data_IF_419420590251
#
_entry.id   IF_419420590251
#
_cell.length_a   1.000
_cell.length_b   1.000
_cell.length_c   1.000
_cell.angle_alpha   90.00
_cell.angle_beta   90.00
_cell.angle_gamma   90.00
#
_symmetry.space_group_name_H-M   'P 1'
#
loop_
_entity.id
_entity.type
_entity.pdbx_description
1 polymer ?
#
# COMPACT_ATOMS: atom_id res chain seq x y z
N UNK A 1 -27.36 38.74 14.81
CA UNK A 1 -26.28 38.84 15.95
C UNK A 1 -24.82 38.47 14.98
N UNK A 2 -24.77 39.61 14.44
CA UNK A 2 -23.16 40.13 13.95
C UNK A 2 -22.14 40.59 14.84
N UNK A 3 -21.00 39.40 15.28
CA UNK A 3 -20.47 39.50 15.88
C UNK A 3 -19.10 39.86 15.21
N UNK A 4 -18.93 40.98 14.81
CA UNK A 4 -17.45 41.59 13.92
C UNK A 4 -16.31 41.25 15.12
N UNK A 5 -15.69 39.81 14.76
CA UNK A 5 -14.44 39.56 15.69
C UNK A 5 -13.23 41.01 15.49
N UNK A 6 -13.49 41.28 16.52
CA UNK A 6 -12.39 43.05 16.79
C UNK A 6 -11.25 42.21 17.28
N UNK A 7 -10.46 41.15 16.31
CA UNK A 7 -8.98 40.89 16.26
C UNK A 7 -7.72 42.21 16.02
N UNK A 8 -7.06 42.32 17.10
CA UNK A 8 -5.82 43.31 16.69
C UNK A 8 -4.91 43.05 15.64
N UNK A 9 -5.06 44.42 14.76
CA UNK A 9 -4.32 44.15 13.30
C UNK A 9 -3.28 43.21 13.40
N UNK A 10 -2.47 43.45 14.35
CA UNK A 10 -1.07 42.65 14.48
C UNK A 10 -1.08 40.96 15.06
N UNK A 11 -2.36 40.43 15.34
CA UNK A 11 -2.88 39.13 15.11
C UNK A 11 -2.71 38.74 13.41
N UNK A 12 -4.02 39.75 13.19
CA UNK A 12 -4.11 39.56 11.65
C UNK A 12 -2.25 39.53 10.64
N UNK A 13 -1.90 40.37 10.96
CA UNK A 13 -0.38 40.38 10.06
C UNK A 13 0.72 39.57 10.68
N UNK A 14 0.45 38.65 12.10
CA UNK A 14 0.76 37.76 12.30
C UNK A 14 0.41 36.28 11.93
N UNK A 15 -0.59 36.13 11.82
CA UNK A 15 -1.25 34.90 11.07
C UNK A 15 -1.09 35.16 9.66
N UNK A 16 -0.92 36.07 8.83
CA UNK A 16 -1.24 36.15 7.73
C UNK A 16 0.62 35.82 7.34
N UNK A 17 1.48 36.34 8.45
CA UNK A 17 2.85 36.13 8.16
C UNK A 17 3.26 34.54 8.44
N UNK A 18 2.26 34.03 9.01
CA UNK A 18 2.68 32.79 9.40
C UNK A 18 2.13 31.76 8.21
N UNK A 19 0.91 32.01 7.97
CA UNK A 19 0.72 30.78 7.14
C UNK A 19 1.76 31.04 5.50
N UNK A 20 1.94 32.57 5.25
CA UNK A 20 2.99 32.91 4.15
C UNK A 20 4.08 32.49 4.24
N UNK A 21 5.05 32.00 5.16
CA UNK A 21 6.09 31.03 5.64
C UNK A 21 5.70 29.95 5.94
N UNK A 22 4.73 29.52 6.43
CA UNK A 22 4.44 28.26 6.83
C UNK A 22 4.20 27.35 5.29
N UNK A 23 3.33 27.70 4.71
CA UNK A 23 3.49 26.87 3.28
C UNK A 23 4.47 26.52 1.94
N UNK A 24 5.06 27.62 2.19
CA UNK A 24 6.84 27.13 1.60
C UNK A 24 7.32 26.02 2.37
N UNK A 25 7.27 26.33 3.55
CA UNK A 25 8.19 25.45 4.11
C UNK A 25 7.72 24.39 4.70
N UNK A 26 5.98 24.12 4.51
CA UNK A 26 5.64 22.80 4.13
C UNK A 26 5.81 21.83 3.02
N UNK A 27 6.33 22.60 1.80
CA UNK A 27 6.34 22.22 0.20
C UNK A 27 7.90 22.03 0.47
N UNK A 28 8.79 22.43 1.03
CA UNK A 28 9.96 21.64 1.56
C UNK A 28 10.64 20.73 2.04
N UNK A 29 9.47 20.77 2.81
CA UNK A 29 9.39 19.38 4.24
C UNK A 29 8.73 18.21 3.71
N UNK A 30 8.13 17.88 2.51
CA UNK A 30 6.91 16.95 1.86
C UNK A 30 8.12 16.43 1.74
N UNK A 31 9.68 16.42 1.10
CA UNK A 31 10.16 14.52 1.06
C UNK A 31 10.35 13.85 2.34
N UNK A 32 10.64 14.97 3.55
CA UNK A 32 10.44 14.04 4.98
C UNK A 32 9.04 14.02 5.29
N UNK A 33 7.83 14.85 5.63
CA UNK A 33 6.93 14.65 6.09
C UNK A 33 5.85 13.23 5.53
N UNK A 34 6.12 13.08 4.12
CA UNK A 34 5.55 11.52 3.50
C UNK A 34 6.03 10.37 4.03
N UNK A 35 7.25 10.12 3.99
CA UNK A 35 7.72 8.83 4.93
C UNK A 35 7.65 8.90 6.20
N UNK A 36 7.33 10.20 7.06
CA UNK A 36 7.38 10.45 8.38
C UNK A 36 5.47 9.75 8.74
N UNK A 37 4.69 10.47 7.92
CA UNK A 37 2.97 9.96 8.38
C UNK A 37 3.28 8.61 7.77
N UNK A 38 3.41 7.79 6.28
CA UNK A 38 3.54 6.51 6.31
C UNK A 38 4.52 5.45 6.98
N UNK A 39 5.33 5.75 7.91
CA UNK A 39 5.96 5.19 8.39
C UNK A 39 5.66 5.16 10.35
N UNK A 40 4.56 6.36 10.90
CA UNK A 40 3.65 6.65 11.68
C UNK A 40 2.44 5.46 10.99
N UNK A 41 1.70 5.55 10.14
CA UNK A 41 0.79 4.42 9.92
C UNK A 41 1.34 3.03 10.29
N UNK A 42 2.50 2.67 9.44
CA UNK A 42 3.20 1.23 9.76
C UNK A 42 3.63 1.11 10.56
N UNK A 43 3.98 1.93 11.74
CA UNK A 43 4.10 2.08 13.36
C UNK A 43 3.20 1.67 14.19
N UNK A 44 2.14 2.72 13.91
CA UNK A 44 0.80 2.00 14.82
C UNK A 44 0.34 0.42 14.40
N UNK A 45 0.34 0.49 12.86
CA UNK A 45 0.26 -1.59 12.55
C UNK A 45 0.81 -2.44 13.49
N UNK A 46 2.03 -1.92 13.48
CA UNK A 46 3.40 -3.07 14.19
C UNK A 46 3.33 -2.95 15.76
N UNK A 47 3.45 -1.48 16.13
CA UNK A 47 3.22 -1.27 17.51
C UNK A 47 2.77 -2.55 18.58
N UNK A 48 1.47 -3.23 18.09
CA UNK A 48 1.03 -4.32 19.14
C UNK A 48 1.63 -5.55 18.86
N UNK A 49 2.48 -5.90 18.05
CA UNK A 49 3.23 -7.44 17.47
C UNK A 49 4.60 -6.64 18.30
N UNK A 50 5.17 -5.53 18.45
CA UNK A 50 6.01 -5.13 19.10
C UNK A 50 6.44 -5.39 19.98
N UNK A 51 5.07 -4.77 21.01
CA UNK A 51 4.85 -4.55 22.15
C UNK A 51 4.63 -6.10 22.83
N UNK A 52 3.88 -6.95 21.91
CA UNK A 52 3.68 -8.47 22.47
C UNK A 52 4.68 -9.18 22.76
N UNK A 53 6.29 -9.09 22.10
CA UNK A 53 7.13 -9.51 21.96
C UNK A 53 8.11 -9.07 22.96
N UNK A 54 7.97 -7.26 23.45
CA UNK A 54 8.55 -7.01 24.53
C UNK A 54 8.29 -7.31 25.70
N UNK A 55 6.65 -7.82 26.10
CA UNK A 55 6.17 -7.94 26.90
C UNK A 55 6.45 -9.39 27.20
N UNK A 56 7.48 -10.19 26.26
CA UNK A 56 7.68 -11.63 26.26
C UNK A 56 9.17 -11.67 27.05
N UNK A 57 9.81 -10.58 27.06
CA UNK A 57 11.08 -9.79 27.85
C UNK A 57 12.15 -9.63 26.72
N UNK A 58 11.87 -9.82 25.25
CA UNK A 58 12.75 -9.06 24.11
C UNK A 58 13.14 -7.87 24.41
N UNK A 59 14.57 -7.57 24.26
CA UNK A 59 14.36 -5.95 24.13
C UNK A 59 14.10 -5.53 22.63
N UNK A 60 13.08 -4.36 23.22
CA UNK A 60 12.27 -3.37 22.06
C UNK A 60 12.78 -3.21 20.64
N UNK A 61 14.49 -3.31 20.78
CA UNK A 61 15.00 -2.83 19.80
C UNK A 61 15.15 -3.99 18.83
N UNK A 62 15.93 -5.18 19.60
CA UNK A 62 15.62 -5.92 18.67
C UNK A 62 14.33 -6.88 18.57
N UNK A 63 13.79 -6.77 18.79
CA UNK A 63 12.17 -7.27 18.17
C UNK A 63 11.81 -6.08 16.97
N UNK A 64 12.30 -4.99 16.95
CA UNK A 64 12.20 -4.02 15.57
C UNK A 64 13.25 -4.76 14.51
N UNK A 65 14.59 -4.41 14.72
CA UNK A 65 15.10 -4.91 13.86
C UNK A 65 14.55 -6.18 13.32
N UNK A 66 14.20 -7.27 13.93
CA UNK A 66 13.99 -8.69 13.32
C UNK A 66 12.50 -8.65 12.34
N UNK A 67 11.74 -7.97 13.15
CA UNK A 67 10.26 -7.20 12.20
C UNK A 67 10.37 -6.96 11.24
N UNK A 68 11.34 -5.81 10.64
CA UNK A 68 11.76 -5.18 9.51
C UNK A 68 12.38 -5.47 9.06
N UNK A 69 13.29 -7.14 9.43
CA UNK A 69 14.38 -7.89 8.29
C UNK A 69 13.34 -8.44 7.85
N UNK A 70 12.44 -9.29 8.47
CA UNK A 70 11.35 -10.21 7.96
C UNK A 70 10.04 -9.77 7.33
N UNK A 71 9.89 -7.93 7.26
CA UNK A 71 8.92 -7.61 6.49
C UNK A 71 9.45 -7.34 5.06
N UNK A 72 10.77 -7.04 5.22
CA UNK A 72 11.82 -6.65 3.90
C UNK A 72 11.89 -7.90 3.24
N UNK A 73 12.23 -9.05 3.71
CA UNK A 73 12.13 -10.48 3.65
C UNK A 73 11.09 -11.18 2.82
N UNK A 74 9.96 -10.83 3.37
CA UNK A 74 8.86 -11.40 3.00
C UNK A 74 8.77 -10.87 1.39
N UNK A 75 9.04 -9.16 1.65
CA UNK A 75 8.26 -8.68 0.61
C UNK A 75 9.45 -8.96 -0.70
N UNK A 76 10.26 -8.89 -0.40
CA UNK A 76 11.49 -9.29 -1.54
C UNK A 76 10.94 -10.68 -1.82
N UNK A 77 10.71 -11.85 -1.01
CA UNK A 77 10.53 -13.04 -1.71
C UNK A 77 9.54 -12.82 -2.29
N UNK A 78 8.42 -12.43 -1.81
CA UNK A 78 6.85 -12.58 -2.38
C UNK A 78 7.03 -12.00 -4.01
N UNK A 79 7.42 -10.41 -4.06
CA UNK A 79 7.92 -9.78 -5.10
C UNK A 79 8.39 -10.55 -6.22
N UNK A 80 9.64 -11.69 -5.57
CA UNK A 80 10.66 -12.37 -6.65
C UNK A 80 9.57 -13.93 -7.47
N UNK A 81 8.79 -14.59 -6.61
CA UNK A 81 7.54 -15.43 -6.53
C UNK A 81 6.43 -15.46 -7.42
N UNK A 82 6.13 -14.08 -7.82
CA UNK A 82 4.88 -13.81 -8.39
C UNK A 82 5.88 -12.97 -9.93
N UNK A 83 7.15 -12.43 -9.97
CA UNK A 83 7.59 -11.70 -10.97
C UNK A 83 7.49 -13.07 -12.73
N UNK A 84 8.05 -14.17 -12.10
CA UNK A 84 7.97 -14.93 -13.21
C UNK A 84 7.15 -15.31 -13.69
N UNK A 85 5.85 -15.70 -13.12
CA UNK A 85 4.59 -16.31 -13.73
C UNK A 85 4.19 -15.17 -13.99
N UNK A 86 4.37 -13.64 -13.58
CA UNK A 86 3.47 -12.57 -14.10
C UNK A 86 4.57 -12.51 -15.56
N UNK A 87 5.38 -12.49 -15.39
CA UNK A 87 6.34 -12.55 -16.77
C UNK A 87 5.67 -12.98 -18.17
N UNK A 88 5.28 -14.59 -17.88
CA UNK A 88 4.94 -15.36 -18.94
C UNK A 88 3.31 -15.00 -18.98
N UNK A 89 2.64 -14.72 -18.02
CA UNK A 89 1.16 -14.37 -18.30
C UNK A 89 1.44 -13.13 -19.08
N UNK A 90 2.01 -11.78 -18.71
CA UNK A 90 1.82 -10.92 -19.60
C UNK A 90 2.54 -11.65 -21.69
N UNK A 91 3.37 -12.78 -21.61
CA UNK A 91 3.72 -12.61 -23.10
C UNK A 91 2.69 -13.40 -23.96
N UNK A 92 1.78 -14.36 -23.27
CA UNK A 92 1.04 -14.61 -23.53
C UNK A 92 -0.38 -14.18 -23.95
N UNK A 93 -0.57 -12.90 -23.59
CA UNK A 93 -1.84 -12.31 -23.12
C UNK A 93 -2.61 -11.23 -24.75
N UNK A 94 -0.98 -11.31 -25.50
CA UNK A 94 -1.96 -10.81 -26.76
C UNK A 94 -2.33 -12.44 -27.72
N UNK A 95 -1.80 -13.48 -27.28
CA UNK A 95 -2.17 -14.92 -27.74
C UNK A 95 -3.89 -15.10 -27.56
N UNK A 96 -3.88 -15.12 -25.99
CA UNK A 96 -5.06 -15.06 -25.65
C UNK A 96 -6.00 -14.10 -26.21
N UNK A 97 -5.88 -12.97 -26.28
CA UNK A 97 -7.10 -12.08 -27.04
C UNK A 97 -7.05 -12.62 -28.24
N UNK A 98 -6.32 -12.73 -28.88
CA UNK A 98 -6.52 -13.30 -30.41
C UNK A 98 -7.31 -14.85 -30.76
N UNK A 99 -7.17 -15.37 -29.97
CA UNK A 99 -8.00 -16.37 -29.65
C UNK A 99 -9.46 -16.40 -29.65
N UNK A 100 -9.58 -15.57 -28.48
CA UNK A 100 -10.68 -15.25 -27.53
C UNK A 100 -11.30 -14.48 -29.02
N UNK A 101 -10.64 -13.34 -29.49
CA UNK A 101 -11.29 -12.74 -30.84
C UNK A 101 -11.92 -13.97 -31.89
N UNK A 102 -10.80 -14.79 -32.10
CA UNK A 102 -11.10 -16.00 -33.27
C UNK A 102 -12.79 -16.28 -32.78
N UNK A 103 -12.68 -17.72 -32.00
CA UNK A 103 -13.69 -17.78 -31.36
C UNK A 103 -14.96 -16.83 -31.08
N UNK A 104 -14.91 -15.85 -30.35
CA UNK A 104 -16.37 -15.02 -30.55
C UNK A 104 -16.42 -14.75 -31.93
N UNK A 105 -15.83 -14.00 -32.83
CA UNK A 105 -16.03 -13.84 -34.39
C UNK A 105 -16.45 -15.18 -34.62
N UNK A 106 -16.26 -16.45 -34.83
CA UNK A 106 -17.09 -17.51 -35.15
C UNK A 106 -17.97 -18.18 -34.58
N UNK A 107 -18.48 -17.50 -33.76
CA UNK A 107 -19.71 -17.68 -32.79
C UNK A 107 -20.95 -16.15 -33.16
N UNK A 108 -20.14 -15.38 -33.09
CA UNK A 108 -20.98 -14.38 -34.06
C UNK A 108 -20.87 -14.61 -34.87
N UNK A 109 -19.89 -14.79 -36.11
CA UNK A 109 -20.82 -15.80 -37.74
C UNK A 109 -21.73 -16.71 -37.48
N UNK A 110 -21.24 -17.53 -36.69
CA UNK A 110 -22.76 -18.63 -37.03
C UNK A 110 -23.87 -18.13 -35.88
N UNK A 111 -23.94 -16.61 -35.46
CA UNK A 111 -25.27 -16.14 -35.30
C UNK A 111 -25.16 -14.77 -35.91
N UNK A 112 -24.12 -14.27 -36.68
CA UNK A 112 -24.74 -13.83 -37.99
C UNK A 112 -25.81 -13.98 -39.25
N UNK A 113 -25.15 -15.65 -39.32
CA UNK A 113 -26.49 -16.25 -40.31
C UNK A 113 -27.30 -15.91 -40.86
N UNK A 114 -28.17 -15.20 -39.37
CA UNK A 114 -29.46 -14.37 -39.44
C UNK A 114 -29.89 -13.36 -39.06
N UNK A 115 -28.44 -12.33 -39.11
CA UNK A 115 -28.69 -10.78 -39.06
C UNK A 115 -27.55 -10.16 -39.76
N UNK A 116 -28.24 -9.34 -41.39
CA UNK A 116 -26.46 -8.74 -42.25
C UNK A 116 -27.09 -7.43 -40.97
N UNK A 117 -25.69 -7.20 -40.54
CA UNK A 117 -25.39 -6.18 -40.82
C UNK A 117 -24.08 -5.32 -40.60
N UNK A 118 -23.14 -4.94 -41.52
CA UNK A 118 -21.64 -4.82 -40.91
C UNK A 118 -21.41 -4.01 -39.64
N UNK A 119 -21.14 -4.38 -38.43
CA UNK A 119 -19.89 -3.88 -37.60
C UNK A 119 -18.56 -3.44 -38.01
N UNK A 120 -18.56 -2.41 -38.72
CA UNK A 120 -17.51 -1.93 -39.15
C UNK A 120 -16.97 -0.89 -37.93
N UNK A 121 -16.60 -1.42 -36.40
CA UNK A 121 -16.23 -0.40 -35.51
C UNK A 121 -16.27 -1.17 -34.34
N UNK A 122 -14.37 -1.66 -34.96
CA UNK A 122 -13.60 -1.81 -33.35
C UNK A 122 -11.85 -2.14 -33.93
N UNK A 123 -11.48 -1.64 -35.15
CA UNK A 123 -10.44 -1.43 -36.08
C UNK A 123 -9.45 -0.36 -35.34
N UNK A 124 -9.89 -0.20 -34.53
CA UNK A 124 -8.19 1.27 -34.04
C UNK A 124 -8.08 1.23 -32.49
N UNK A 125 -8.37 0.24 -31.78
CA UNK A 125 -7.73 -0.33 -30.48
C UNK A 125 -5.99 -0.80 -30.74
N UNK A 126 -5.07 0.05 -30.82
CA UNK A 126 -4.13 -0.40 -31.02
C UNK A 126 -3.82 -0.75 -29.16
N UNK A 127 -3.79 -2.59 -29.45
CA UNK A 127 -3.44 -2.93 -28.08
C UNK A 127 -2.37 -3.17 -27.61
N UNK A 128 -1.07 -2.71 -28.42
CA UNK A 128 0.26 -2.03 -27.83
C UNK A 128 0.42 -0.91 -27.25
N UNK A 129 -0.57 -0.81 -26.93
CA UNK A 129 -1.16 0.78 -25.73
C UNK A 129 -1.84 0.85 -24.88
N UNK A 130 -2.54 -0.53 -24.76
CA UNK A 130 -2.99 -0.63 -23.17
C UNK A 130 -2.25 -1.30 -22.23
N UNK A 131 -1.41 -2.69 -22.55
CA UNK A 131 -0.51 -3.07 -21.93
C UNK A 131 0.81 -2.40 -21.08
N UNK A 132 1.34 -1.31 -21.91
CA UNK A 132 2.44 -0.39 -21.77
C UNK A 132 2.46 0.65 -21.31
N UNK A 133 1.27 1.10 -20.39
CA UNK A 133 1.27 2.72 -19.71
C UNK A 133 0.86 2.98 -18.85
N UNK A 134 0.15 1.77 -17.52
CA UNK A 134 0.50 1.96 -16.30
C UNK A 134 1.28 1.47 -15.44
N UNK A 135 0.65 -0.12 -15.59
CA UNK A 135 1.57 -1.30 -14.67
C UNK A 135 2.84 -1.44 -15.40
N UNK A 136 2.83 -1.68 -16.09
CA UNK A 136 4.45 -1.69 -17.11
C UNK A 136 5.29 -0.73 -17.08
N UNK A 137 4.75 0.41 -17.02
CA UNK A 137 5.28 1.93 -17.00
C UNK A 137 5.69 1.92 -15.44
N UNK A 138 4.60 1.82 -14.62
CA UNK A 138 5.49 1.36 -13.19
C UNK A 138 6.29 0.56 -12.83
N UNK A 139 6.02 -0.86 -13.61
CA UNK A 139 7.26 -1.44 -13.41
C UNK A 139 8.70 -1.09 -13.71
N UNK A 140 9.14 -0.70 -14.89
CA UNK A 140 9.80 -0.26 -15.92
C UNK A 140 10.42 0.79 -14.84
N UNK A 141 9.31 2.00 -14.55
CA UNK A 141 9.98 3.18 -14.01
C UNK A 141 10.13 2.44 -12.15
N UNK A 142 10.08 1.26 -12.14
CA UNK A 142 10.72 0.82 -10.84
C UNK A 142 11.82 0.16 -10.63
N UNK A 143 12.06 -0.31 -12.02
CA UNK A 143 13.24 -1.06 -13.09
C UNK A 143 14.21 -0.16 -12.96
N UNK A 144 14.01 1.22 -13.91
CA UNK A 144 15.05 1.66 -14.30
C UNK A 144 15.05 2.94 -13.18
N UNK A 145 14.50 3.84 -12.13
CA UNK A 145 14.35 4.40 -11.37
C UNK A 145 14.70 3.69 -9.92
N UNK A 146 15.23 2.76 -9.90
CA UNK A 146 15.91 1.85 -8.89
C UNK A 146 16.58 2.32 -7.66
N UNK A 147 17.74 3.46 -7.96
CA UNK A 147 18.50 4.25 -6.82
C UNK A 147 17.71 5.02 -5.75
N UNK A 148 16.61 6.05 -6.65
CA UNK A 148 15.84 6.75 -5.93
C UNK A 148 14.78 6.15 -5.26
N UNK A 149 14.23 5.01 -5.61
CA UNK A 149 13.30 3.90 -4.90
C UNK A 149 14.16 3.27 -4.06
N UNK A 150 15.01 3.01 -3.99
CA UNK A 150 15.72 2.39 -2.72
C UNK A 150 15.65 3.78 -2.03
N UNK A 151 16.89 4.15 -2.17
CA UNK A 151 16.99 5.47 -1.29
C UNK A 151 15.89 6.00 -0.59
N UNK A 152 14.23 5.83 -1.33
CA UNK A 152 13.31 6.37 -0.47
C UNK A 152 12.91 5.17 0.17
N UNK A 153 12.80 4.12 0.16
CA UNK A 153 12.39 2.58 0.58
C UNK A 153 13.13 2.96 1.90
N UNK A 154 14.44 3.14 2.09
CA UNK A 154 15.35 3.07 3.21
C UNK A 154 15.26 4.56 4.15
N UNK A 155 14.48 5.34 3.70
CA UNK A 155 14.07 6.72 4.45
C UNK A 155 13.10 5.84 5.02
N UNK A 156 11.83 5.47 4.15
CA UNK A 156 10.58 4.97 4.86
C UNK A 156 11.10 3.91 6.24
N UNK A 157 12.08 2.90 5.80
CA UNK A 157 12.50 2.14 6.61
C UNK A 157 13.06 2.19 7.49
N UNK A 158 13.93 3.57 7.72
CA UNK A 158 14.34 4.25 8.98
C UNK A 158 13.59 4.84 9.84
N UNK A 159 12.25 5.86 9.00
CA UNK A 159 11.51 6.16 9.96
C UNK A 159 10.60 5.05 10.65
N UNK A 160 10.36 4.19 9.91
CA UNK A 160 9.20 3.31 10.45
C UNK A 160 10.09 2.65 11.60
N UNK A 161 11.70 2.37 11.69
CA UNK A 161 12.46 1.78 13.07
C UNK A 161 12.35 2.96 13.73
N UNK A 162 12.81 4.55 13.41
CA UNK A 162 12.48 5.47 14.57
C UNK A 162 11.10 5.53 15.27
N UNK A 163 10.11 5.42 14.64
CA UNK A 163 9.01 5.61 14.89
C UNK A 163 8.53 4.01 16.10
N UNK A 164 9.06 3.51 15.58
CA UNK A 164 8.45 2.05 16.15
C UNK A 164 9.64 2.24 17.60
N UNK A 165 10.63 2.64 17.80
CA UNK A 165 11.49 2.97 18.84
C UNK A 165 11.46 4.10 19.45
N UNK A 166 11.59 5.40 19.21
CA UNK A 166 11.20 6.13 20.20
C UNK A 166 9.49 7.14 19.43
N UNK A 167 8.86 6.67 19.06
CA UNK A 167 7.63 7.12 18.56
C UNK A 167 6.82 7.17 19.79
N UNK A 168 6.13 6.22 20.43
CA UNK A 168 5.62 6.38 22.34
C UNK A 168 6.33 7.55 22.88
N UNK A 169 7.66 7.26 22.93
CA UNK A 169 8.43 8.49 23.81
C UNK A 169 8.20 10.10 23.43
N UNK A 170 8.07 9.91 21.78
CA UNK A 170 8.00 11.39 21.02
C UNK A 170 6.49 12.19 21.32
N UNK A 171 5.58 10.66 20.79
CA UNK A 171 4.09 11.28 21.65
C UNK A 171 4.01 11.56 22.92
N UNK A 172 4.56 10.63 23.66
CA UNK A 172 4.07 11.22 25.43
C UNK A 172 4.44 12.62 25.69
N UNK A 173 5.83 12.89 24.83
CA UNK A 173 6.18 14.40 25.04
C UNK A 173 5.54 15.14 24.05
N UNK A 174 4.69 15.07 23.40
CA UNK A 174 4.22 16.21 22.00
C UNK A 174 2.74 16.03 23.34
N UNK A 175 2.40 15.19 23.60
CA UNK A 175 0.95 15.21 24.20
C UNK A 175 1.04 15.85 25.47
N UNK A 176 1.87 15.81 26.59
CA UNK A 176 2.12 15.81 27.68
C UNK A 176 2.09 17.37 28.05
N UNK A 177 2.79 18.36 26.69
CA UNK A 177 2.16 19.61 26.34
C UNK A 177 0.77 19.93 26.79
N UNK A 178 -0.46 18.71 26.35
CA UNK A 178 -1.75 19.50 26.57
C UNK A 178 -1.75 19.91 28.25
N UNK A 179 -2.89 20.97 28.27
CA UNK A 179 -3.48 21.22 29.30
C UNK A 179 -3.88 20.21 30.03
N UNK A 180 -3.93 19.24 31.31
CA UNK A 180 -4.90 18.36 31.40
C UNK A 180 -4.62 17.33 31.33
N UNK A 181 -4.35 16.30 32.94
CA UNK A 181 -3.86 14.66 32.94
C UNK A 181 -5.20 13.82 32.35
N UNK A 182 -6.50 14.13 31.81
CA UNK A 182 -7.61 13.53 31.26
C UNK A 182 -7.11 13.92 30.12
N UNK A 183 -6.95 14.66 29.00
CA UNK A 183 -6.94 14.94 27.35
C UNK A 183 -5.80 14.03 27.18
N UNK A 184 -4.54 13.85 27.94
CA UNK A 184 -3.42 13.23 27.85
C UNK A 184 -3.72 11.67 27.63
N UNK A 185 -4.19 11.21 28.59
CA UNK A 185 -4.58 9.79 28.89
C UNK A 185 -5.69 9.45 27.64
N UNK A 186 -6.59 9.68 27.46
CA UNK A 186 -7.78 9.94 26.14
C UNK A 186 -6.91 10.05 25.27
N UNK A 187 -5.61 10.49 24.64
CA UNK A 187 -5.41 10.93 23.45
C UNK A 187 -4.18 9.27 23.27
N UNK A 188 -3.83 8.86 24.46
CA UNK A 188 -3.08 7.91 24.61
C UNK A 188 -3.70 6.44 24.00
N UNK A 189 -4.89 6.19 25.06
CA UNK A 189 -6.17 5.21 24.99
C UNK A 189 -5.90 5.04 23.55
N UNK A 190 -6.51 6.14 22.69
CA UNK A 190 -7.21 6.13 21.11
C UNK A 190 -5.95 5.55 20.38
N UNK A 191 -4.97 5.89 20.82
CA UNK A 191 -3.89 5.32 19.82
C UNK A 191 -3.69 4.49 20.26
N UNK A 192 -3.43 3.79 21.66
CA UNK A 192 -3.19 2.67 22.39
C UNK A 192 -4.82 1.20 21.26
N UNK A 193 -6.22 1.69 21.18
CA UNK A 193 -6.97 1.10 20.93
C UNK A 193 -6.86 0.88 19.54
N UNK A 194 -6.82 1.47 18.49
CA UNK A 194 -6.29 1.83 17.31
C UNK A 194 -5.60 1.02 17.01
N UNK A 195 -4.21 1.25 17.61
CA UNK A 195 -3.41 0.35 17.26
C UNK A 195 -3.66 -0.86 17.26
N UNK A 196 -4.72 -1.86 18.64
CA UNK A 196 -5.13 -2.85 18.88
C UNK A 196 -6.09 -3.68 17.58
N UNK A 197 -6.91 -2.15 17.35
CA UNK A 197 -7.95 -2.64 16.35
C UNK A 197 -7.80 -2.74 14.92
N UNK A 198 -6.48 -1.94 14.50
CA UNK A 198 -5.94 -2.11 13.20
C UNK A 198 -5.25 -3.11 13.15
N UNK A 199 -4.07 -3.57 13.96
CA UNK A 199 -3.56 -4.80 14.18
C UNK A 199 -4.50 -6.22 13.91
N UNK A 200 -5.56 -6.08 14.89
CA UNK A 200 -6.55 -7.31 14.67
C UNK A 200 -7.28 -7.53 13.57
N UNK A 201 -7.66 -6.00 13.18
CA UNK A 201 -8.18 -6.56 11.21
C UNK A 201 -7.34 -6.80 10.84
N UNK A 202 -5.93 -5.97 10.40
CA UNK A 202 -4.87 -6.46 9.57
C UNK A 202 -4.53 -7.77 9.39
N UNK A 203 -4.45 -8.40 11.13
CA UNK A 203 -4.08 -9.46 11.06
C UNK A 203 -5.18 -10.30 10.53
N UNK A 204 -6.35 -10.88 10.90
CA UNK A 204 -7.29 -10.89 9.97
C UNK A 204 -7.42 -11.27 8.80
N UNK A 205 -7.86 -9.62 8.09
CA UNK A 205 -7.85 -9.68 6.95
C UNK A 205 -6.50 -10.56 6.35
N UNK A 206 -4.85 -10.53 6.70
CA UNK A 206 -3.90 -11.12 6.14
C UNK A 206 -3.92 -12.68 6.49
N UNK A 207 -4.60 -13.28 7.56
CA UNK A 207 -5.11 -14.27 7.70
C UNK A 207 -5.97 -15.42 6.73
N UNK A 208 -6.70 -14.96 6.52
CA UNK A 208 -7.87 -14.98 5.90
C UNK A 208 -7.72 -14.95 4.21
N UNK A 209 -6.63 -14.31 3.78
CA UNK A 209 -6.06 -13.76 2.42
C UNK A 209 -5.03 -14.81 2.17
N UNK A 210 -4.13 -15.13 3.09
CA UNK A 210 -3.19 -16.35 2.91
C UNK A 210 -3.87 -17.29 2.74
N UNK A 211 -4.93 -17.68 3.56
CA UNK A 211 -5.54 -18.67 3.70
C UNK A 211 -6.00 -19.15 2.44
N UNK A 212 -7.51 -18.12 1.46
CA UNK A 212 -8.11 -18.16 0.41
C UNK A 212 -6.55 -18.28 -0.33
N UNK A 213 -5.64 -17.83 -0.72
CA UNK A 213 -4.36 -17.95 -1.55
C UNK A 213 -3.94 -19.03 -1.44
N UNK A 214 -3.33 -19.75 -0.35
CA UNK A 214 -3.58 -21.60 -0.24
C UNK A 214 -4.04 -22.20 -0.33
N UNK A 215 -5.57 -21.98 -0.69
CA UNK A 215 -6.51 -23.01 -1.05
C UNK A 215 -6.29 -22.63 -2.74
N UNK A 216 -6.60 -21.56 -3.38
CA UNK A 216 -6.74 -21.55 -4.54
C UNK A 216 -5.59 -21.92 -5.28
N UNK A 217 -3.91 -21.79 -4.70
CA UNK A 217 -3.20 -22.38 -5.00
C UNK A 217 -3.24 -24.29 -4.92
N UNK A 218 -3.31 -24.69 -3.84
CA UNK A 218 -3.80 -25.94 -3.89
C UNK A 218 -4.53 -26.32 -4.64
N UNK A 219 -6.14 -26.08 -4.89
CA UNK A 219 -7.08 -26.26 -6.04
C UNK A 219 -6.16 -25.89 -7.47
N UNK A 220 -5.98 -25.39 -7.65
CA UNK A 220 -5.03 -25.32 -8.68
C UNK A 220 -3.88 -26.31 -9.09
N UNK A 221 -3.27 -26.79 -8.23
CA UNK A 221 -2.25 -27.11 -8.16
C UNK A 221 -2.29 -28.97 -8.10
N UNK A 222 -3.78 -29.50 -7.74
CA UNK A 222 -3.98 -30.53 -7.64
C UNK A 222 -4.80 -30.70 -8.95
N UNK A 223 -5.43 -29.63 -9.95
CA UNK A 223 -6.39 -29.77 -11.19
C UNK A 223 -5.22 -29.85 -12.44
N UNK A 224 -3.69 -29.81 -11.59
CA UNK A 224 -2.80 -29.57 -13.13
C UNK A 224 -2.72 -28.55 -13.81
N UNK A 225 -3.18 -27.68 -13.03
CA UNK A 225 -3.45 -25.86 -14.06
C UNK A 225 -1.71 -25.52 -14.14
N UNK A 226 -1.54 -24.80 -15.07
CA UNK A 226 -0.14 -23.51 -14.78
C UNK A 226 -0.20 -22.85 -13.71
N UNK A 227 1.31 -22.55 -13.71
CA UNK A 227 1.00 -21.49 -12.38
C UNK A 227 0.45 -21.31 -11.09
N UNK A 228 0.12 -22.39 -10.39
CA UNK A 228 -0.70 -22.88 -9.24
C UNK A 228 -0.78 -21.47 -8.26
N UNK A 229 1.07 -21.42 -8.23
CA UNK A 229 1.25 -20.11 -6.81
C UNK A 229 1.05 -18.74 -7.75
N UNK A 230 1.14 -18.90 -8.33
CA UNK A 230 0.55 -17.20 -8.97
C UNK A 230 -0.81 -17.53 -8.98
N UNK A 231 -1.76 -18.17 -9.27
CA UNK A 231 -2.85 -17.90 -8.94
C UNK A 231 -3.53 -17.77 -7.83
N UNK A 232 -3.02 -18.65 -6.71
CA UNK A 232 -3.35 -18.63 -5.18
C UNK A 232 -2.53 -17.14 -4.84
N UNK A 233 -1.20 -16.55 -5.13
CA UNK A 233 -0.63 -15.08 -4.99
C UNK A 233 -1.74 -14.32 -5.50
N UNK A 234 -2.28 -14.33 -6.24
CA UNK A 234 -3.47 -12.89 -7.06
C UNK A 234 -4.47 -13.23 -6.41
N UNK A 235 -5.16 -14.33 -6.11
CA UNK A 235 -6.36 -14.32 -5.24
C UNK A 235 -6.25 -13.85 -3.75
N UNK A 236 -4.98 -14.59 -2.87
CA UNK A 236 -4.66 -13.81 -2.11
C UNK A 236 -4.55 -12.34 -1.71
N UNK A 237 -3.63 -11.61 -3.06
CA UNK A 237 -3.52 -9.96 -3.10
C UNK A 237 -4.42 -9.12 -3.55
N UNK A 238 -5.59 -9.73 -4.46
CA UNK A 238 -6.66 -8.92 -5.25
C UNK A 238 -7.62 -9.34 -3.73
N UNK A 239 -7.73 -10.08 -3.27
CA UNK A 239 -8.88 -9.85 -1.66
C UNK A 239 -8.60 -8.65 -0.58
N UNK A 240 -7.70 -8.12 -1.15
CA UNK A 240 -6.81 -6.90 -0.27
C UNK A 240 -7.72 -6.07 -0.85
N UNK A 241 -7.93 -5.85 -1.71
CA UNK A 241 -8.45 -4.50 -2.71
C UNK A 241 -10.15 -4.19 -2.42
#
# INVERSE_FOLDING_TARGET
MNGKLNLPINTVIGVSLLVLLLVPALYFAKPVLLPMVISTFVALLFSPLINYFEDKGLPRTITVVVTLTLLVSVSILGLAAISEPAKQWWAELPSIVQNVSQEVNEVTKASSEHMNAPLELASDMNIDEMGNNTVFSLLKALATTTPTLLTQAMIVLFMVYFMLNHGRSLFRKSVSRLRGFSKQRQAVELVQALQKDLSRYIGTITLVNAGLGLCVGLVFFVLGLEDPFLWGAFAGVMNFA
#
